data_IF_747169953704
#
_entry.id   IF_747169953704
#
_cell.length_a   1.000
_cell.length_b   1.000
_cell.length_c   1.000
_cell.angle_alpha   90.00
_cell.angle_beta   90.00
_cell.angle_gamma   90.00
#
_symmetry.space_group_name_H-M   'P 1'
#
loop_
_entity.id
_entity.type
_entity.pdbx_description
1 polymer ?
#
# COMPACT_ATOMS: atom_id res chain seq x y z
N UNK A 1 -1.37 -7.68 -11.86
CA UNK A 1 -0.96 -9.31 -12.36
C UNK A 1 -0.27 -9.86 -11.88
N UNK A 2 1.26 -9.04 -11.60
CA UNK A 2 2.63 -9.47 -11.32
C UNK A 2 2.56 -9.35 -9.53
N UNK A 3 1.66 -8.03 -9.05
CA UNK A 3 2.00 -7.77 -7.54
C UNK A 3 1.04 -8.65 -6.61
N UNK A 4 -0.22 -9.05 -7.85
CA UNK A 4 -1.55 -10.35 -6.79
C UNK A 4 -0.13 -11.30 -6.71
N UNK A 5 0.39 -11.93 -7.96
CA UNK A 5 1.02 -13.43 -7.81
C UNK A 5 2.35 -13.41 -6.96
N UNK A 6 2.71 -12.60 -6.43
CA UNK A 6 3.60 -12.21 -5.46
C UNK A 6 3.03 -12.47 -4.23
N UNK A 7 1.85 -11.84 -4.11
CA UNK A 7 1.14 -11.71 -2.64
C UNK A 7 0.56 -12.95 -2.66
N UNK A 8 0.27 -14.05 -3.59
CA UNK A 8 -0.39 -15.29 -3.83
C UNK A 8 0.85 -16.20 -3.34
N UNK A 9 2.02 -16.08 -3.65
CA UNK A 9 3.14 -16.95 -3.06
C UNK A 9 3.49 -16.48 -1.82
N UNK A 10 3.77 -15.38 -1.66
CA UNK A 10 4.58 -14.77 -0.47
C UNK A 10 3.31 -13.80 -0.27
N UNK A 11 2.30 -14.01 0.72
CA UNK A 11 1.68 -13.02 1.44
C UNK A 11 2.04 -11.85 2.47
N UNK A 12 3.36 -12.45 2.59
CA UNK A 12 4.20 -11.34 3.81
C UNK A 12 4.95 -10.31 3.39
N UNK A 13 4.95 -10.62 1.81
CA UNK A 13 6.12 -9.65 0.90
C UNK A 13 5.61 -8.64 0.90
N UNK A 14 5.99 -7.50 1.81
CA UNK A 14 5.11 -6.51 2.46
C UNK A 14 5.76 -5.12 1.13
N UNK A 15 6.86 -5.21 0.02
CA UNK A 15 7.31 -4.22 -0.87
C UNK A 15 5.65 -4.40 -2.14
N UNK A 16 5.32 -5.99 -2.41
CA UNK A 16 4.42 -6.71 -2.67
C UNK A 16 2.61 -5.61 -2.88
N UNK A 17 2.46 -5.33 -1.10
CA UNK A 17 1.76 -5.11 -1.22
C UNK A 17 1.85 -3.11 -1.02
N UNK A 18 2.98 -2.77 -0.87
CA UNK A 18 2.98 -1.16 -1.22
C UNK A 18 3.06 -0.50 -2.85
N UNK A 19 3.37 -1.44 -3.70
CA UNK A 19 3.36 -1.94 -5.17
C UNK A 19 1.78 -1.56 -5.38
N UNK A 20 1.22 -2.82 -5.06
CA UNK A 20 -0.02 -2.76 -4.89
C UNK A 20 -0.85 -1.78 -4.90
N UNK A 21 -0.66 -0.91 -3.62
CA UNK A 21 -1.09 0.14 -3.01
C UNK A 21 -1.18 1.41 -4.34
N UNK A 22 0.35 1.46 -4.57
CA UNK A 22 0.71 2.07 -5.63
C UNK A 22 -0.02 2.02 -6.97
N UNK A 23 -0.66 1.06 -7.56
CA UNK A 23 -1.23 0.81 -8.64
C UNK A 23 -3.10 1.49 -8.78
N UNK A 24 -3.35 1.10 -7.48
CA UNK A 24 -4.85 1.48 -6.85
C UNK A 24 -4.92 2.80 -6.61
N UNK A 25 -3.84 3.92 -6.52
CA UNK A 25 -3.28 5.47 -5.97
C UNK A 25 -3.30 6.14 -6.98
N UNK A 26 -3.00 5.24 -8.10
CA UNK A 26 -2.70 5.61 -9.47
C UNK A 26 -4.23 5.52 -10.36
N UNK A 27 -4.97 4.50 -10.09
CA UNK A 27 -5.96 4.61 -10.78
C UNK A 27 -7.31 5.35 -9.84
N UNK A 28 -6.86 6.27 -8.36
CA UNK A 28 -7.55 7.13 -7.81
C UNK A 28 -9.03 5.97 -6.66
N UNK A 29 -8.24 4.74 -6.93
CA UNK A 29 -9.20 4.31 -5.62
C UNK A 29 -8.28 4.44 -4.47
N UNK A 30 -8.68 5.31 -3.90
CA UNK A 30 -7.95 5.86 -2.70
C UNK A 30 -8.30 4.53 -1.64
N UNK A 31 -9.20 4.04 -1.53
CA UNK A 31 -9.46 3.10 -0.16
C UNK A 31 -8.96 2.23 -0.41
N UNK A 32 -8.51 1.57 -1.70
CA UNK A 32 -7.73 0.26 -2.11
C UNK A 32 -6.57 0.94 -1.74
N UNK A 33 -6.06 1.95 -2.14
CA UNK A 33 -4.46 2.05 -2.14
C UNK A 33 -4.16 2.39 -0.17
N UNK A 34 -5.10 2.71 0.58
CA UNK A 34 -5.10 2.53 1.50
C UNK A 34 -4.38 1.26 2.37
N UNK A 35 -5.56 0.65 2.05
CA UNK A 35 -5.48 -0.73 2.42
C UNK A 35 -4.69 -1.97 2.57
N UNK A 36 -3.82 -1.28 1.24
CA UNK A 36 -2.61 -2.38 1.00
C UNK A 36 -1.57 -1.51 1.32
N UNK A 37 -1.16 -0.35 1.85
CA UNK A 37 -0.15 0.64 1.98
C UNK A 37 -0.29 0.26 4.06
N UNK A 38 -1.44 0.10 4.38
CA UNK A 38 -1.82 -0.14 5.53
C UNK A 38 -1.01 -2.15 5.86
N UNK A 39 -1.50 -2.23 5.10
CA UNK A 39 -1.12 -3.85 4.99
C UNK A 39 1.02 -4.17 4.67
N UNK A 40 0.86 -3.06 3.90
CA UNK A 40 2.98 -3.55 4.07
C UNK A 40 3.54 -2.92 5.19
N UNK A 41 2.82 -1.90 5.75
CA UNK A 41 3.51 -1.27 7.36
C UNK A 41 3.20 -2.41 8.32
N UNK A 42 1.83 -2.95 8.07
CA UNK A 42 1.83 -4.31 9.20
C UNK A 42 2.77 -5.46 9.09
N UNK A 43 3.40 -5.56 7.63
CA UNK A 43 4.22 -6.60 7.25
C UNK A 43 5.52 -6.35 8.06
N UNK A 44 5.50 -5.01 7.52
CA UNK A 44 7.18 -4.76 7.79
C UNK A 44 7.17 -3.30 8.53
N UNK A 45 7.30 -3.24 9.76
CA UNK A 45 6.93 -1.59 10.59
C UNK A 45 8.35 -1.00 10.21
N UNK A 46 9.50 -1.52 9.53
CA UNK A 46 10.38 -0.87 9.44
C UNK A 46 10.61 -0.19 7.72
N UNK A 47 9.26 -0.06 6.86
CA UNK A 47 9.16 -0.37 5.48
C UNK A 47 8.84 1.25 5.40
N UNK A 48 10.12 2.30 5.55
CA UNK A 48 10.07 3.58 4.90
C UNK A 48 8.82 3.84 4.07
N UNK A 49 9.45 3.52 2.79
CA UNK A 49 8.44 3.59 1.77
C UNK A 49 7.13 3.83 2.00
N UNK A 50 6.44 2.56 2.42
CA UNK A 50 5.21 2.27 2.83
C UNK A 50 4.36 3.22 3.88
N UNK A 51 5.46 3.94 4.98
CA UNK A 51 4.43 4.88 5.58
C UNK A 51 4.48 6.31 4.50
N UNK A 52 5.64 6.69 3.87
CA UNK A 52 5.86 7.91 2.90
C UNK A 52 4.18 7.71 1.89
N UNK A 53 4.15 6.49 1.77
CA UNK A 53 2.93 6.14 0.43
C UNK A 53 1.46 6.00 1.33
N UNK A 54 1.31 6.04 2.46
CA UNK A 54 0.29 6.37 3.27
C UNK A 54 0.22 7.32 3.58
N UNK A 55 1.17 8.01 4.15
CA UNK A 55 0.90 9.38 4.37
C UNK A 55 0.30 10.30 2.68
N UNK A 56 1.35 10.11 1.69
CA UNK A 56 0.52 10.58 0.43
C UNK A 56 -1.17 10.39 0.34
N UNK A 57 -1.20 9.01 0.45
CA UNK A 57 -2.37 8.59 0.19
C UNK A 57 -3.64 9.31 1.03
N UNK A 58 -3.35 9.32 2.45
CA UNK A 58 -4.29 9.57 3.64
C UNK A 58 -4.60 11.19 3.40
N UNK A 59 -3.15 12.42 2.85
CA UNK A 59 -3.44 13.11 2.54
C UNK A 59 -4.40 13.76 1.49
N UNK A 60 -3.74 13.34 0.06
CA UNK A 60 -4.66 13.07 -0.74
C UNK A 60 -6.75 13.09 -0.30
N UNK A 61 -6.75 11.97 0.59
CA UNK A 61 -8.36 11.74 0.69
C UNK A 61 -8.59 12.69 1.66
N UNK A 62 -7.64 13.81 2.48
CA UNK A 62 -8.49 14.47 3.09
C UNK A 62 -8.72 13.63 4.41
N UNK A 63 -8.26 12.77 5.03
CA UNK A 63 -8.85 12.17 6.18
C UNK A 63 -7.15 12.01 6.85
N UNK A 64 -7.30 13.58 7.63
CA UNK A 64 -6.66 14.30 8.11
C UNK A 64 -7.10 14.27 9.58
N UNK A 65 -6.84 13.79 10.83
CA UNK A 65 -7.72 14.26 11.80
C UNK A 65 -7.00 16.21 12.61
#
# INVERSE_FOLDING_TARGET
ACYLKAIETRPDFAVAWSNLGCVFNAQGEIWLAIHHFEKAVALDPNFLDAYINLGNVLKEARIFD
#
